data_IF_751710342614
#
_entry.id   IF_751710342614
#
_cell.length_a   1.000
_cell.length_b   1.000
_cell.length_c   1.000
_cell.angle_alpha   90.00
_cell.angle_beta   90.00
_cell.angle_gamma   90.00
#
_symmetry.space_group_name_H-M   'P 1'
#
loop_
_entity.id
_entity.type
_entity.pdbx_description
1 polymer ?
#
# COMPACT_ATOMS: atom_id res chain seq x y z
N UNK A 1 30.76 -55.40 -52.01
CA UNK A 1 30.18 -54.09 -52.12
C UNK A 1 29.38 -54.08 -50.80
N UNK A 2 29.47 -53.41 -50.19
CA UNK A 2 29.75 -52.09 -49.50
C UNK A 2 27.99 -51.41 -49.49
N UNK A 3 27.88 -51.11 -47.99
CA UNK A 3 26.67 -50.87 -47.25
C UNK A 3 26.52 -49.60 -47.17
N UNK A 4 25.19 -49.10 -48.31
CA UNK A 4 25.12 -47.53 -47.96
C UNK A 4 24.34 -46.91 -46.54
N UNK A 5 25.46 -46.47 -46.10
CA UNK A 5 25.19 -45.76 -44.86
C UNK A 5 24.20 -44.21 -45.43
N UNK A 6 22.90 -44.53 -44.89
CA UNK A 6 21.81 -42.74 -45.10
C UNK A 6 22.15 -42.15 -44.21
N UNK A 7 23.40 -41.49 -44.19
CA UNK A 7 23.54 -39.95 -43.52
C UNK A 7 22.80 -38.99 -43.34
N UNK A 8 22.52 -39.11 -42.16
CA UNK A 8 21.35 -38.45 -42.04
C UNK A 8 22.31 -36.71 -41.54
N UNK A 9 21.81 -35.67 -42.55
CA UNK A 9 22.44 -34.45 -42.76
C UNK A 9 21.62 -33.34 -41.75
N UNK A 10 21.89 -33.51 -40.60
CA UNK A 10 21.04 -32.96 -39.79
C UNK A 10 21.69 -31.02 -40.18
N UNK A 11 21.06 -30.32 -41.21
CA UNK A 11 21.65 -29.28 -41.68
C UNK A 11 21.69 -28.08 -40.37
N UNK A 12 23.15 -27.66 -39.81
CA UNK A 12 23.39 -26.77 -38.66
C UNK A 12 22.63 -25.28 -39.54
N UNK A 13 22.14 -25.08 -40.37
CA UNK A 13 20.96 -24.25 -40.51
C UNK A 13 19.77 -24.35 -40.18
N UNK A 14 19.39 -25.14 -39.86
CA UNK A 14 17.89 -25.52 -39.45
C UNK A 14 18.10 -25.74 -37.72
N UNK A 15 18.75 -26.01 -37.21
CA UNK A 15 19.02 -25.74 -35.43
C UNK A 15 19.22 -24.38 -35.30
N UNK A 16 20.01 -23.46 -35.99
CA UNK A 16 20.11 -22.13 -36.14
C UNK A 16 18.40 -21.48 -36.06
N UNK A 17 18.11 -21.53 -36.82
CA UNK A 17 16.59 -20.83 -37.09
C UNK A 17 15.82 -21.42 -36.48
N UNK A 18 15.95 -22.84 -35.61
CA UNK A 18 14.93 -23.06 -34.60
C UNK A 18 15.06 -22.28 -33.10
N UNK A 19 16.40 -21.81 -33.24
CA UNK A 19 17.15 -21.43 -31.60
C UNK A 19 16.49 -19.53 -31.77
N UNK A 20 16.30 -19.32 -33.25
CA UNK A 20 15.82 -17.84 -33.30
C UNK A 20 14.83 -17.48 -33.24
N UNK A 21 13.97 -18.80 -33.40
CA UNK A 21 12.03 -18.47 -33.48
C UNK A 21 11.88 -19.16 -32.13
N UNK A 22 12.55 -19.53 -31.47
CA UNK A 22 12.63 -19.82 -29.81
C UNK A 22 12.99 -18.64 -29.19
N UNK A 23 14.29 -17.88 -29.74
CA UNK A 23 14.47 -16.80 -28.69
C UNK A 23 13.36 -15.72 -29.11
N UNK A 24 12.60 -15.21 -30.39
CA UNK A 24 11.78 -14.60 -30.81
C UNK A 24 10.34 -15.00 -29.73
N UNK A 25 10.26 -15.84 -29.68
CA UNK A 25 9.00 -15.96 -28.82
C UNK A 25 9.33 -16.12 -27.70
N UNK A 26 10.40 -16.28 -26.87
CA UNK A 26 10.81 -16.20 -25.44
C UNK A 26 10.35 -14.15 -25.78
N UNK A 27 11.39 -13.51 -26.45
CA UNK A 27 11.08 -12.13 -26.39
C UNK A 27 9.72 -11.79 -26.08
N UNK A 28 8.66 -12.02 -27.47
CA UNK A 28 7.47 -11.71 -27.25
C UNK A 28 6.74 -12.11 -26.49
N UNK A 29 6.76 -13.26 -25.48
CA UNK A 29 6.28 -13.80 -24.05
C UNK A 29 6.59 -13.30 -23.46
N UNK A 30 7.72 -12.68 -22.97
CA UNK A 30 8.46 -11.79 -22.26
C UNK A 30 7.80 -9.98 -22.33
N UNK A 31 7.47 -9.72 -23.15
CA UNK A 31 7.17 -8.55 -23.89
C UNK A 31 5.72 -8.20 -23.45
N UNK A 32 4.67 -9.41 -23.71
CA UNK A 32 3.44 -9.58 -22.84
C UNK A 32 3.14 -9.88 -22.34
N UNK A 33 3.70 -10.50 -21.11
CA UNK A 33 4.13 -10.82 -19.66
C UNK A 33 4.13 -9.14 -19.22
N UNK A 34 5.13 -8.35 -19.51
CA UNK A 34 5.62 -6.89 -19.26
C UNK A 34 4.32 -6.35 -19.18
N UNK A 35 3.91 -6.15 -20.60
CA UNK A 35 2.63 -5.49 -20.89
C UNK A 35 1.68 -5.09 -20.42
N UNK A 36 1.34 -6.86 -19.77
CA UNK A 36 0.28 -7.78 -18.49
C UNK A 36 0.54 -6.59 -17.69
N UNK A 37 1.73 -6.86 -16.91
CA UNK A 37 2.17 -6.01 -15.92
C UNK A 37 2.12 -4.75 -15.88
N UNK A 38 2.20 -4.10 -16.70
CA UNK A 38 2.23 -2.33 -16.44
C UNK A 38 0.89 -2.12 -16.61
N UNK A 39 -0.33 -2.82 -16.62
CA UNK A 39 -1.64 -2.40 -16.28
C UNK A 39 -2.27 -3.06 -14.94
N UNK A 40 -1.08 -3.58 -14.27
CA UNK A 40 -1.61 -3.78 -12.55
C UNK A 40 -0.66 -2.94 -11.60
N UNK A 41 0.07 -2.06 -12.31
CA UNK A 41 1.54 -1.42 -11.07
C UNK A 41 0.70 -0.05 -10.84
N UNK A 42 -0.44 -0.12 -10.26
CA UNK A 42 -0.71 1.09 -9.61
C UNK A 42 -0.46 0.43 -7.61
N UNK A 43 0.47 0.82 -7.41
CA UNK A 43 0.40 1.02 -5.77
C UNK A 43 -0.30 1.88 -5.05
N UNK A 44 -0.73 1.12 -4.62
CA UNK A 44 -2.67 1.13 -3.41
C UNK A 44 -2.15 2.09 -2.85
N UNK A 45 -2.82 3.32 -3.24
CA UNK A 45 -3.08 4.55 -2.27
C UNK A 45 -3.26 4.45 -1.10
N UNK A 46 -3.29 5.35 -0.12
CA UNK A 46 -3.54 5.16 1.49
C UNK A 46 -4.97 4.95 1.71
N UNK A 47 -5.96 5.59 0.71
CA UNK A 47 -7.14 5.06 0.92
C UNK A 47 -7.63 3.80 1.07
N UNK A 48 -6.95 3.39 -0.17
CA UNK A 48 -7.33 1.42 -0.72
C UNK A 48 -6.53 0.71 0.23
N UNK A 49 -5.51 0.79 1.17
CA UNK A 49 -4.75 -0.02 1.84
C UNK A 49 -5.37 0.25 3.22
N UNK A 50 -6.03 1.36 3.72
CA UNK A 50 -6.68 1.57 4.62
C UNK A 50 -8.29 1.09 5.35
N UNK A 51 -8.40 0.76 3.78
CA UNK A 51 -9.92 0.03 3.20
C UNK A 51 -9.94 -1.18 3.22
N UNK A 52 -8.71 -2.38 2.84
CA UNK A 52 -8.20 -3.23 3.23
C UNK A 52 -8.12 -3.29 4.11
N UNK A 53 -7.33 -3.30 5.25
CA UNK A 53 -6.99 -3.50 6.52
C UNK A 53 -7.89 -3.49 6.89
N UNK A 54 -8.35 -1.95 7.72
CA UNK A 54 -9.13 -1.81 8.65
C UNK A 54 -10.58 -1.72 8.17
N UNK A 55 -10.92 -1.30 7.20
CA UNK A 55 -12.80 -1.35 6.61
C UNK A 55 -13.35 -2.31 5.60
N UNK A 56 -12.83 -3.55 5.61
CA UNK A 56 -12.99 -4.46 4.33
C UNK A 56 -13.75 -5.06 5.67
N UNK A 57 -13.73 -5.81 6.62
CA UNK A 57 -14.73 -7.09 7.48
C UNK A 57 -15.07 -5.92 8.40
N UNK A 58 -16.22 -6.34 8.97
CA UNK A 58 -17.53 -5.91 10.20
C UNK A 58 -16.35 -5.65 11.48
N UNK A 59 -16.00 -7.12 11.77
CA UNK A 59 -14.60 -6.67 12.60
C UNK A 59 -14.63 -6.21 12.69
N UNK A 60 -13.04 -5.96 11.98
CA UNK A 60 -11.87 -5.38 12.13
C UNK A 60 -12.62 -3.88 12.19
N UNK A 61 -13.56 -3.62 11.13
CA UNK A 61 -14.22 -1.96 11.60
C UNK A 61 -15.04 -1.61 12.27
N UNK A 62 -15.37 -2.44 13.30
CA UNK A 62 -16.40 -2.44 14.71
C UNK A 62 -15.45 -2.05 15.24
N UNK A 63 -13.89 -2.86 15.67
CA UNK A 63 -12.59 -2.86 16.52
C UNK A 63 -11.91 -1.10 15.88
N UNK A 64 -11.95 -0.74 15.03
CA UNK A 64 -11.39 0.34 14.64
C UNK A 64 -11.87 1.44 14.83
N UNK A 65 -13.26 1.48 14.40
CA UNK A 65 -14.42 2.16 15.94
C UNK A 65 -14.10 2.69 17.00
N UNK A 66 -14.40 1.46 17.55
CA UNK A 66 -13.97 1.43 19.25
C UNK A 66 -12.98 2.10 19.77
N UNK A 67 -11.63 1.30 19.11
CA UNK A 67 -10.52 2.04 19.54
C UNK A 67 -10.34 3.24 18.97
N UNK A 68 -10.89 3.87 17.96
CA UNK A 68 -10.60 5.24 17.38
C UNK A 68 -11.13 6.20 18.04
N UNK A 69 -12.81 5.88 18.76
CA UNK A 69 -13.19 6.52 19.57
C UNK A 69 -12.41 6.67 21.26
N UNK A 70 -12.38 6.31 22.00
CA UNK A 70 -11.20 6.21 22.71
C UNK A 70 -9.90 7.14 22.48
N UNK A 71 -9.52 6.78 21.65
CA UNK A 71 -8.18 8.02 21.53
C UNK A 71 -9.18 9.58 20.98
N UNK A 72 -9.63 9.16 20.03
CA UNK A 72 -10.81 10.48 19.92
C UNK A 72 -11.18 11.18 21.13
N UNK A 73 -11.49 10.87 22.49
CA UNK A 73 -12.01 11.21 23.08
C UNK A 73 -10.84 12.08 23.86
N UNK A 74 -10.08 11.38 24.42
CA UNK A 74 -8.98 12.12 25.01
C UNK A 74 -8.24 13.33 24.01
N UNK A 75 -7.93 13.03 22.58
CA UNK A 75 -7.56 14.13 21.82
C UNK A 75 -8.15 15.34 21.97
N UNK A 76 -9.19 14.76 21.38
CA UNK A 76 -10.77 16.06 21.30
C UNK A 76 -10.91 16.63 23.02
N UNK A 77 -11.45 15.86 23.72
CA UNK A 77 -11.23 16.92 24.90
C UNK A 77 -10.05 17.81 25.24
N UNK A 78 -8.93 17.28 25.51
CA UNK A 78 -7.86 17.97 25.48
C UNK A 78 -7.62 19.35 24.28
N UNK A 79 -8.07 18.88 22.89
CA UNK A 79 -7.63 19.73 22.12
C UNK A 79 -8.59 21.10 22.06
N UNK A 80 -9.72 20.64 22.59
CA UNK A 80 -10.89 21.55 22.50
C UNK A 80 -10.91 22.56 23.93
N UNK A 81 -10.62 21.57 25.03
CA UNK A 81 -10.17 22.77 26.24
C UNK A 81 -9.57 23.46 25.89
N UNK A 82 -7.85 23.23 25.16
CA UNK A 82 -6.90 24.27 25.26
C UNK A 82 -7.27 25.49 24.24
N UNK A 83 -8.45 25.23 23.10
CA UNK A 83 -8.70 25.78 22.40
C UNK A 83 -9.69 27.15 22.90
N UNK A 84 -10.48 26.35 23.74
CA UNK A 84 -11.60 27.15 24.91
C UNK A 84 -11.14 28.24 25.82
N UNK A 85 -9.82 27.46 26.45
CA UNK A 85 -9.04 28.40 27.36
C UNK A 85 -8.42 29.17 26.28
N UNK A 86 -7.68 29.39 25.30
CA UNK A 86 -6.82 30.13 24.67
C UNK A 86 -7.65 31.72 24.24
N UNK A 87 -9.39 31.08 24.13
CA UNK A 87 -10.18 32.26 23.43
C UNK A 87 -10.58 32.99 24.10
N UNK A 88 -10.64 32.07 25.56
CA UNK A 88 -11.36 33.00 27.25
C UNK A 88 -10.29 33.41 27.62
N UNK A 89 -9.13 33.86 27.45
CA UNK A 89 -7.56 34.10 28.10
C UNK A 89 -8.12 35.13 29.28
N UNK A 90 -7.74 35.10 30.53
CA UNK A 90 -7.99 36.06 31.46
C UNK A 90 -9.59 35.95 32.20
N UNK A 91 -10.66 35.54 31.15
CA UNK A 91 -11.62 35.54 31.73
C UNK A 91 -12.27 34.49 32.85
N UNK A 92 -11.80 32.95 32.38
CA UNK A 92 -11.93 31.90 33.24
C UNK A 92 -11.29 32.19 34.37
N UNK A 93 -12.16 31.37 35.40
CA UNK A 93 -11.44 31.03 37.02
C UNK A 93 -10.42 30.36 36.95
N UNK A 94 -9.94 29.56 36.48
CA UNK A 94 -8.49 28.87 36.73
C UNK A 94 -7.52 30.13 36.38
N UNK A 95 -7.58 30.66 35.54
CA UNK A 95 -6.81 31.99 34.87
C UNK A 95 -6.67 33.23 35.82
N UNK A 96 -7.91 33.58 36.87
CA UNK A 96 -7.45 34.31 38.11
C UNK A 96 -7.56 33.92 39.18
N UNK A 97 -7.82 32.45 39.54
CA UNK A 97 -7.65 31.72 41.09
C UNK A 97 -6.25 32.26 41.57
N UNK A 98 -5.54 32.24 40.86
CA UNK A 98 -4.02 32.58 41.23
C UNK A 98 -3.97 34.30 42.43
N UNK A 99 -5.43 34.55 41.77
CA UNK A 99 -5.12 35.85 42.98
C UNK A 99 -5.98 35.82 44.25
N UNK A 100 -6.68 34.27 44.53
CA UNK A 100 -7.74 34.83 45.27
C UNK A 100 -7.44 33.42 46.50
N UNK A 101 -6.53 32.60 46.00
CA UNK A 101 -6.22 31.18 46.61
C UNK A 101 -4.96 31.59 47.31
N UNK A 102 -5.22 31.73 48.91
CA UNK A 102 -3.66 31.77 49.84
C UNK A 102 -3.05 30.64 49.49
N UNK A 103 -1.60 30.64 49.75
CA UNK A 103 -1.04 29.68 50.12
C UNK A 103 -0.78 28.98 51.02
N UNK A 104 -1.39 28.01 51.77
CA UNK A 104 -1.38 27.63 52.87
C UNK A 104 0.11 26.86 52.66
#
# INVERSE_FOLDING_TARGET
MSTLRYRETTIPIKQGALKLLEQDIGFYASAVARVRQLGNMSSPTIPSRLYSLLFRRTSTFALTIAVGALFFERAFDQGADAIYEHINEGKLWKHIKHKYENKE
#
